data_IF_833691932021
#
_entry.id   IF_833691932021
#
_cell.length_a   1.000
_cell.length_b   1.000
_cell.length_c   1.000
_cell.angle_alpha   90.00
_cell.angle_beta   90.00
_cell.angle_gamma   90.00
#
_symmetry.space_group_name_H-M   'P 1'
#
loop_
_entity.id
_entity.type
_entity.pdbx_description
1 polymer ?
#
# COMPACT_ATOMS: atom_id res chain seq x y z
N UNK A 1 -17.69 0.66 12.11
CA UNK A 1 -17.97 2.02 12.75
C UNK A 1 -18.08 1.71 14.07
N UNK A 2 -18.17 1.07 14.51
CA UNK A 2 -17.68 1.53 16.70
C UNK A 2 -16.38 1.85 16.65
N UNK A 3 -15.04 0.87 15.84
CA UNK A 3 -14.36 1.67 16.11
C UNK A 3 -13.90 3.27 16.02
N UNK A 4 -14.09 3.24 14.59
CA UNK A 4 -14.06 4.78 14.45
C UNK A 4 -14.56 5.68 14.99
N UNK A 5 -15.79 5.26 15.66
CA UNK A 5 -16.25 5.90 17.06
C UNK A 5 -15.36 6.16 18.31
N UNK A 6 -14.89 4.95 18.64
CA UNK A 6 -13.82 4.84 20.03
C UNK A 6 -12.67 5.87 19.39
N UNK A 7 -12.10 5.77 18.44
CA UNK A 7 -10.67 6.32 17.95
C UNK A 7 -11.21 7.96 18.07
N UNK A 8 -12.37 8.14 17.73
CA UNK A 8 -12.44 9.91 17.75
C UNK A 8 -12.90 10.07 19.01
N UNK A 9 -13.11 9.54 19.77
CA UNK A 9 -13.28 9.72 21.45
C UNK A 9 -11.64 10.40 22.00
N UNK A 10 -11.05 9.68 21.43
CA UNK A 10 -9.45 10.16 21.61
C UNK A 10 -8.61 10.80 20.99
N UNK A 11 -9.38 11.61 20.09
CA UNK A 11 -8.70 12.65 19.10
C UNK A 11 -7.92 12.13 17.86
N UNK A 12 -8.30 10.89 17.52
CA UNK A 12 -7.91 9.98 16.30
C UNK A 12 -8.93 10.87 15.46
N UNK A 13 -7.89 11.14 14.28
CA UNK A 13 -8.74 12.37 13.37
C UNK A 13 -8.48 11.84 11.86
N UNK A 14 -7.26 10.86 11.67
CA UNK A 14 -6.93 9.79 10.55
C UNK A 14 -6.44 8.87 10.72
N UNK A 15 -7.12 7.43 9.79
CA UNK A 15 -7.22 6.11 10.12
C UNK A 15 -7.01 5.32 8.67
N UNK A 16 -5.47 5.15 8.31
CA UNK A 16 -4.86 4.73 7.54
C UNK A 16 -5.38 3.17 7.32
N UNK A 17 -5.02 2.39 6.54
CA UNK A 17 -5.86 1.59 6.14
C UNK A 17 -5.42 0.84 4.75
N UNK A 18 -5.50 -0.44 4.73
CA UNK A 18 -4.94 -1.25 2.93
C UNK A 18 -6.34 -1.69 2.90
N UNK A 19 -6.83 -1.85 1.49
CA UNK A 19 -7.50 -2.88 0.95
C UNK A 19 -7.00 -3.75 0.03
N UNK A 20 -5.58 -3.97 0.47
CA UNK A 20 -5.27 -5.57 -0.72
C UNK A 20 -5.59 -6.81 -0.15
N UNK A 21 -6.07 -7.37 -1.20
CA UNK A 21 -6.64 -8.75 -1.45
C UNK A 21 -4.98 -9.79 -0.91
N UNK A 22 -5.37 -10.24 0.05
CA UNK A 22 -5.04 -11.47 0.84
C UNK A 22 -3.30 -10.92 1.45
N UNK A 23 -2.55 -10.27 0.83
CA UNK A 23 -1.53 -9.67 1.08
C UNK A 23 -1.31 -8.27 1.08
N UNK A 24 -0.67 -7.98 2.44
CA UNK A 24 -0.58 -6.46 2.63
C UNK A 24 0.73 -5.95 1.53
N UNK A 25 1.65 -5.29 2.36
CA UNK A 25 2.95 -4.90 1.55
C UNK A 25 4.44 -6.32 1.10
N UNK A 26 4.95 -6.56 0.24
CA UNK A 26 5.42 -7.38 -0.24
C UNK A 26 6.81 -7.00 -0.01
N UNK A 27 7.42 -7.65 0.35
CA UNK A 27 9.28 -8.09 -0.03
C UNK A 27 9.81 -9.28 -0.24
N UNK A 28 11.02 -9.24 -1.08
CA UNK A 28 11.70 -10.24 -1.17
C UNK A 28 12.54 -10.66 -0.56
N UNK A 29 12.87 -9.38 0.10
CA UNK A 29 14.22 -9.76 1.00
C UNK A 29 14.15 -8.42 1.86
N UNK A 30 13.97 -8.95 3.05
CA UNK A 30 14.17 -7.69 4.57
C UNK A 30 15.25 -7.45 4.74
N UNK A 31 16.21 -7.74 4.66
CA UNK A 31 17.42 -7.50 5.00
C UNK A 31 18.49 -7.59 3.71
N UNK A 32 18.59 -7.26 2.40
CA UNK A 32 19.60 -7.16 1.33
C UNK A 32 20.43 -6.14 2.00
N UNK A 33 21.76 -6.57 2.05
CA UNK A 33 22.48 -5.49 2.21
C UNK A 33 22.51 -5.17 0.95
N UNK A 34 23.36 -3.48 0.94
CA UNK A 34 23.93 -2.48 -0.22
C UNK A 34 25.23 -2.88 -0.57
N UNK A 35 25.58 -3.10 -1.44
CA UNK A 35 26.72 -2.97 -2.02
C UNK A 35 28.00 -2.00 -1.63
N UNK A 36 27.25 -0.68 -0.94
CA UNK A 36 27.95 0.44 -1.77
C UNK A 36 28.27 1.29 -0.22
N UNK A 37 27.51 0.71 0.67
CA UNK A 37 28.00 1.07 1.80
C UNK A 37 27.77 -0.40 3.00
N UNK A 38 27.30 -1.41 3.29
CA UNK A 38 26.90 -2.28 3.57
C UNK A 38 26.48 -2.01 4.63
N UNK A 39 24.89 -1.14 4.20
CA UNK A 39 24.14 -0.99 5.19
C UNK A 39 22.93 -2.11 4.38
N UNK A 40 21.61 -2.06 5.11
CA UNK A 40 20.45 -3.35 4.83
C UNK A 40 19.51 -2.07 4.09
N UNK A 41 18.79 -2.62 3.42
CA UNK A 41 17.23 -1.92 2.57
C UNK A 41 16.35 -3.04 2.88
N UNK A 42 15.08 -3.16 2.93
CA UNK A 42 14.02 -4.03 2.48
C UNK A 42 14.25 -3.20 1.11
N UNK A 43 14.18 -4.89 -0.37
CA UNK A 43 13.88 -5.00 -1.37
C UNK A 43 12.78 -5.76 -2.27
N UNK A 44 12.64 -5.72 -3.34
CA UNK A 44 11.35 -6.73 -3.80
C UNK A 44 12.46 -6.96 -5.24
N UNK A 45 12.03 -8.49 -5.81
CA UNK A 45 12.32 -8.64 -7.03
C UNK A 45 11.06 -9.87 -7.57
N UNK A 46 10.33 -9.08 -8.85
CA UNK A 46 9.12 -10.44 -8.93
C UNK A 46 9.79 -11.21 -9.56
N UNK A 47 10.95 -11.54 -10.10
CA UNK A 47 11.78 -13.13 -10.58
C UNK A 47 11.89 -14.05 -9.19
N UNK A 48 11.82 -13.17 -8.07
CA UNK A 48 12.14 -14.16 -6.89
C UNK A 48 10.61 -14.92 -7.01
N UNK A 49 9.28 -14.14 -6.98
CA UNK A 49 8.18 -14.57 -6.90
C UNK A 49 8.21 -15.82 -8.11
N UNK A 50 8.41 -15.96 -9.21
CA UNK A 50 8.55 -17.18 -9.93
C UNK A 50 9.22 -18.28 -9.52
N UNK A 51 10.00 -18.21 -8.75
CA UNK A 51 10.51 -19.35 -8.34
C UNK A 51 9.89 -19.96 -6.69
N UNK A 52 9.11 -18.88 -6.21
CA UNK A 52 8.18 -19.62 -4.55
C UNK A 52 6.78 -19.07 -5.02
N UNK A 53 6.11 -19.85 -4.61
CA UNK A 53 4.92 -20.03 -4.25
C UNK A 53 4.35 -18.89 -3.21
N UNK A 54 3.11 -18.33 -3.15
CA UNK A 54 2.69 -17.45 -2.43
C UNK A 54 3.02 -17.91 -1.45
N UNK A 55 3.10 -19.12 -0.48
CA UNK A 55 2.97 -19.81 0.75
C UNK A 55 4.65 -20.19 1.14
N UNK A 56 5.65 -19.99 0.27
CA UNK A 56 6.85 -20.40 0.47
C UNK A 56 7.51 -18.83 0.45
N UNK A 57 7.01 -17.62 0.21
CA UNK A 57 7.20 -16.31 0.33
C UNK A 57 7.13 -15.78 1.84
N UNK A 58 5.50 -16.43 2.40
CA UNK A 58 5.22 -16.26 3.66
C UNK A 58 6.24 -16.96 4.70
N UNK A 59 6.62 -17.99 4.51
CA UNK A 59 7.29 -18.91 5.27
C UNK A 59 8.65 -18.21 5.32
N UNK A 60 9.64 -17.74 4.38
CA UNK A 60 10.88 -17.02 3.84
C UNK A 60 11.07 -15.69 4.63
N UNK A 61 9.19 -14.76 4.45
CA UNK A 61 9.21 -13.82 5.57
C UNK A 61 9.16 -13.66 6.67
N UNK A 62 8.30 -15.04 7.18
CA UNK A 62 8.47 -15.57 8.48
C UNK A 62 9.55 -15.72 9.43
N UNK A 63 10.57 -16.74 8.61
CA UNK A 63 11.87 -17.29 8.93
C UNK A 63 12.70 -15.81 9.03
N UNK A 64 13.08 -15.09 8.53
CA UNK A 64 13.75 -13.71 8.01
C UNK A 64 12.64 -12.49 9.31
N UNK A 65 11.86 -12.76 9.87
CA UNK A 65 11.75 -11.87 10.54
C UNK A 65 12.27 -11.29 12.12
N UNK A 66 13.35 -12.28 12.15
CA UNK A 66 14.16 -12.37 13.23
C UNK A 66 13.04 -12.33 14.88
N UNK A 67 11.51 -13.01 14.63
CA UNK A 67 10.77 -13.66 15.53
C UNK A 67 9.68 -12.46 15.76
N UNK A 68 9.81 -11.22 15.09
CA UNK A 68 8.58 -10.02 15.01
C UNK A 68 7.61 -10.71 14.11
N UNK A 69 5.94 -10.21 14.63
CA UNK A 69 5.58 -10.79 13.66
C UNK A 69 4.73 -9.69 13.21
N UNK A 70 4.98 -9.96 11.83
CA UNK A 70 4.80 -9.31 10.71
C UNK A 70 3.06 -8.45 10.37
N UNK A 71 2.32 -7.06 10.48
CA UNK A 71 1.33 -6.94 10.45
C UNK A 71 0.38 -7.77 8.89
N UNK A 72 -0.38 -8.84 9.05
CA UNK A 72 -1.13 -9.45 8.13
C UNK A 72 -0.66 -10.72 7.76
N UNK A 73 0.12 -10.98 8.53
CA UNK A 73 1.31 -12.37 8.28
C UNK A 73 1.42 -13.28 9.67
N UNK A 74 0.23 -13.06 10.55
CA UNK A 74 0.31 -13.91 11.31
C UNK A 74 -0.62 -15.28 11.28
N UNK A 75 0.39 -16.30 12.40
CA UNK A 75 0.24 -17.46 12.65
C UNK A 75 -1.29 -18.39 11.65
N UNK A 76 -2.13 -17.43 12.31
CA UNK A 76 -3.34 -17.77 12.06
C UNK A 76 -4.06 -17.56 10.85
N UNK A 77 -3.63 -16.35 10.45
CA UNK A 77 -4.01 -15.98 9.16
C UNK A 77 -3.30 -16.72 7.55
N UNK A 78 -2.05 -17.32 8.24
CA UNK A 78 -1.89 -18.02 7.58
C UNK A 78 -2.07 -19.15 7.22
N UNK A 79 -2.53 -19.93 7.98
CA UNK A 79 -4.07 -21.33 7.68
C UNK A 79 -4.90 -21.60 6.80
N UNK A 80 -5.13 -20.18 6.53
CA UNK A 80 -6.56 -19.63 5.82
C UNK A 80 -6.07 -19.37 4.70
N UNK A 81 -4.78 -18.94 4.30
CA UNK A 81 -4.47 -18.28 3.16
C UNK A 81 -4.15 -19.26 1.86
N UNK A 82 -4.02 -20.53 1.58
CA UNK A 82 -4.89 -21.44 0.75
C UNK A 82 -6.14 -21.10 0.14
N UNK A 83 -7.17 -20.90 1.25
CA UNK A 83 -8.54 -21.26 1.22
C UNK A 83 -9.00 -19.56 0.73
N UNK A 84 -8.22 -18.62 1.17
CA UNK A 84 -8.63 -17.45 0.62
C UNK A 84 -7.81 -17.33 -0.84
N UNK A 85 -6.88 -17.50 -1.22
CA UNK A 85 -5.80 -17.64 -2.67
C UNK A 85 -7.06 -17.83 -4.02
N UNK A 86 -7.88 -19.37 -3.13
CA UNK A 86 -8.86 -19.97 -3.88
C UNK A 86 -10.24 -19.15 -4.30
N UNK A 87 -10.25 -18.26 -3.40
CA UNK A 87 -11.36 -17.53 -2.71
C UNK A 87 -10.92 -15.96 -4.17
N UNK A 88 -10.20 -15.85 -3.99
CA UNK A 88 -9.88 -14.95 -5.02
C UNK A 88 -9.75 -15.00 -6.44
N UNK A 89 -9.59 -16.05 -6.94
CA UNK A 89 -9.21 -16.46 -8.28
C UNK A 89 -10.45 -15.82 -9.13
N UNK A 90 -11.80 -16.03 -8.90
CA UNK A 90 -12.78 -15.61 -9.30
C UNK A 90 -13.11 -14.27 -8.97
N UNK A 91 -12.26 -13.35 -8.75
CA UNK A 91 -12.54 -11.46 -7.81
C UNK A 91 -11.25 -10.93 -9.07
N UNK A 92 -12.25 -10.41 -10.06
CA UNK A 92 -11.97 -9.35 -10.62
C UNK A 92 -11.77 -8.29 -10.03
N UNK A 93 -11.03 -7.61 -10.82
CA UNK A 93 -10.62 -6.08 -9.72
C UNK A 93 -12.24 -5.01 -10.29
N UNK A 94 -12.81 -5.15 -11.06
CA UNK A 94 -14.50 -4.74 -10.94
C UNK A 94 -14.81 -4.61 -9.66
N UNK A 95 -15.10 -6.53 -9.69
CA UNK A 95 -15.68 -7.05 -8.42
C UNK A 95 -15.06 -6.28 -7.17
N UNK A 96 -13.74 -6.49 -6.92
CA UNK A 96 -13.26 -5.59 -5.73
C UNK A 96 -13.20 -4.33 -5.50
N UNK A 97 -13.54 -3.54 -6.83
CA UNK A 97 -13.72 -2.38 -6.86
C UNK A 97 -15.39 -2.18 -6.53
N UNK A 98 -16.49 -2.74 -6.51
CA UNK A 98 -17.89 -2.94 -5.57
C UNK A 98 -17.75 -3.26 -4.56
N UNK A 99 -16.82 -4.48 -4.00
CA UNK A 99 -16.58 -4.72 -2.24
C UNK A 99 -16.23 -3.41 -1.86
N UNK A 100 -15.38 -2.71 -2.64
CA UNK A 100 -14.51 -2.02 -1.91
C UNK A 100 -15.94 -0.28 -1.69
N UNK A 101 -16.44 -0.06 -2.62
CA UNK A 101 -17.76 0.83 -3.10
C UNK A 101 -18.55 0.29 -1.62
N UNK A 102 -19.20 -0.70 -1.03
CA UNK A 102 -19.88 -1.33 -0.44
C UNK A 102 -19.04 -1.20 1.28
N UNK A 103 -18.13 -1.20 1.39
CA UNK A 103 -17.28 -0.90 2.58
C UNK A 103 -17.48 0.08 2.71
N UNK A 104 -17.04 1.30 1.94
CA UNK A 104 -17.03 2.74 2.22
C UNK A 104 -18.56 3.47 2.74
N UNK A 105 -19.98 2.63 2.21
CA UNK A 105 -20.96 3.49 1.78
C UNK A 105 -21.49 2.66 3.34
N UNK A 106 -20.72 1.91 4.07
CA UNK A 106 -21.31 1.29 5.39
C UNK A 106 -20.19 2.15 6.22
N UNK A 107 -19.01 2.78 5.88
CA UNK A 107 -18.32 3.36 7.41
C UNK A 107 -17.96 4.49 7.02
N UNK A 108 -18.07 5.24 5.57
CA UNK A 108 -17.86 6.73 5.23
C UNK A 108 -18.96 7.90 5.91
N UNK A 109 -20.34 7.41 6.14
CA UNK A 109 -21.59 8.25 7.25
C UNK A 109 -20.96 8.29 8.50
N UNK A 110 -19.97 7.25 9.26
CA UNK A 110 -19.77 7.78 10.46
C UNK A 110 -18.70 8.17 10.64
N UNK A 111 -17.96 7.98 9.50
CA UNK A 111 -16.28 8.81 9.61
C UNK A 111 -17.10 10.86 9.98
N UNK A 112 -18.21 10.95 8.89
CA UNK A 112 -18.51 12.18 8.67
C UNK A 112 -19.08 12.63 10.09
N UNK A 113 -19.79 12.08 10.59
CA UNK A 113 -20.82 12.12 12.01
C UNK A 113 -19.42 12.29 13.30
N UNK A 114 -18.09 11.58 13.22
CA UNK A 114 -17.27 11.69 14.08
C UNK A 114 -16.08 12.47 13.65
N UNK A 115 -16.13 13.11 12.54
CA UNK A 115 -14.78 14.08 11.81
C UNK A 115 -13.44 13.25 11.96
N UNK A 116 -13.53 12.05 11.23
CA UNK A 116 -12.46 11.02 10.97
C UNK A 116 -12.58 11.15 9.55
N UNK A 117 -10.91 10.86 8.72
CA UNK A 117 -10.97 10.35 7.68
C UNK A 117 -10.43 9.36 7.76
N UNK A 118 -10.73 8.52 6.70
CA UNK A 118 -10.08 7.36 6.11
C UNK A 118 -9.48 7.47 4.59
N UNK A 119 -8.05 7.05 5.62
CA UNK A 119 -6.79 7.29 4.15
C UNK A 119 -6.69 5.85 3.45
N UNK A 120 -6.71 5.44 2.14
CA UNK A 120 -6.11 4.56 1.54
C UNK A 120 -5.21 4.45 1.85
N UNK A 121 -4.01 3.09 1.93
CA UNK A 121 -2.92 3.10 1.77
C UNK A 121 -2.28 2.76 0.26
N UNK A 122 -2.09 3.11 -0.61
CA UNK A 122 -1.63 2.12 -1.93
C UNK A 122 -1.09 0.83 -2.02
N UNK A 123 -1.44 0.18 -3.33
CA UNK A 123 -0.86 -0.95 -3.00
C UNK A 123 0.78 -0.87 -2.97
N UNK A 124 1.17 -1.90 -2.25
CA UNK A 124 2.89 -1.91 -2.76
C UNK A 124 3.19 -3.32 -2.47
N UNK A 125 4.21 -4.10 -3.66
CA UNK A 125 4.44 -2.35 -4.96
C UNK A 125 2.88 -2.33 -5.51
N UNK A 126 3.13 -1.45 -6.50
CA UNK A 126 2.13 -1.33 -7.12
C UNK A 126 1.58 -1.50 -8.10
N UNK A 127 1.65 -2.71 -8.27
CA UNK A 127 1.18 -3.79 -8.97
C UNK A 127 0.62 -4.83 -8.60
N UNK A 128 0.01 -5.62 -9.23
CA UNK A 128 -0.73 -6.83 -9.67
C UNK A 128 0.39 -8.03 -9.23
N UNK A 129 0.25 -8.97 -7.84
CA UNK A 129 0.75 -10.18 -7.62
C UNK A 129 0.53 -11.55 -7.67
N UNK A 130 0.90 -12.47 -7.92
CA UNK A 130 0.72 -13.38 -7.95
C UNK A 130 -1.36 -13.80 -8.68
N UNK A 131 -1.50 -12.80 -9.73
CA UNK A 131 -2.69 -12.94 -9.96
C UNK A 131 -3.70 -12.27 -9.62
N UNK A 132 -3.63 -11.90 -8.13
CA UNK A 132 -4.28 -11.07 -7.49
C UNK A 132 -4.50 -9.74 -7.54
N UNK A 133 -5.88 -8.97 -8.06
CA UNK A 133 -6.47 -8.08 -8.57
C UNK A 133 -6.06 -7.28 -7.43
N UNK A 134 -5.36 -5.94 -7.71
CA UNK A 134 -4.86 -4.71 -7.46
C UNK A 134 -5.81 -3.71 -7.60
N UNK A 135 -6.53 -2.74 -7.29
CA UNK A 135 -6.44 -1.36 -7.52
C UNK A 135 -6.59 -0.08 -6.79
N UNK A 136 -5.23 -0.08 -6.29
CA UNK A 136 -4.91 1.20 -5.65
C UNK A 136 -3.48 1.17 -5.90
N UNK A 137 -2.97 1.91 -7.66
CA UNK A 137 -1.42 2.00 -7.60
C UNK A 137 -1.47 2.58 -8.89
N UNK A 138 -2.10 3.47 -9.03
CA UNK A 138 -1.79 4.61 -10.12
C UNK A 138 -2.92 5.41 -9.88
N UNK A 139 -2.57 7.23 -10.35
CA UNK A 139 -3.58 8.25 -9.66
C UNK A 139 -4.72 8.30 -10.57
N UNK A 140 -5.07 7.34 -11.78
CA UNK A 140 -6.16 6.81 -11.96
C UNK A 140 -6.97 5.98 -11.36
N UNK A 141 -6.61 4.99 -10.45
CA UNK A 141 -7.26 4.37 -9.48
C UNK A 141 -7.60 5.12 -8.49
N UNK A 142 -6.74 5.80 -8.25
CA UNK A 142 -7.39 6.82 -6.74
C UNK A 142 -8.55 7.49 -7.07
N UNK A 143 -8.04 8.06 -8.63
CA UNK A 143 -9.34 8.63 -9.13
C UNK A 143 -10.55 8.46 -8.81
N UNK A 144 -10.71 6.88 -9.25
CA UNK A 144 -11.95 5.78 -9.09
C UNK A 144 -12.13 5.84 -7.39
N UNK A 145 -11.09 5.47 -6.94
CA UNK A 145 -11.85 5.46 -5.28
C UNK A 145 -12.24 6.24 -4.56
N UNK A 146 -11.85 7.92 -4.78
CA UNK A 146 -12.54 8.84 -4.17
C UNK A 146 -13.82 9.17 -5.02
N UNK A 147 -13.83 8.66 -5.72
CA UNK A 147 -15.81 8.71 -6.39
C UNK A 147 -16.30 7.54 -5.81
N UNK A 148 -15.54 6.51 -5.11
CA UNK A 148 -16.59 5.09 -5.04
C UNK A 148 -17.38 5.61 -4.04
N UNK A 149 -16.81 6.51 -3.13
CA UNK A 149 -17.70 7.60 -2.01
C UNK A 149 -17.54 8.92 -1.75
N UNK A 150 -18.19 9.82 -2.55
CA UNK A 150 -17.18 11.34 -2.49
C UNK A 150 -18.11 12.19 -1.04
N UNK A 151 -16.61 12.12 -0.35
CA UNK A 151 -16.80 12.39 0.57
C UNK A 151 -14.95 12.87 1.07
N UNK A 152 -15.17 13.74 1.60
CA UNK A 152 -13.77 14.50 2.18
C UNK A 152 -13.03 12.95 3.27
N UNK A 153 -14.35 12.66 3.97
CA UNK A 153 -13.85 11.62 5.31
C UNK A 153 -13.46 10.27 3.98
N UNK A 154 -13.38 10.00 2.54
CA UNK A 154 -12.51 9.01 1.77
C UNK A 154 -11.39 9.71 0.80
N UNK A 155 -10.11 9.40 1.87
CA UNK A 155 -9.23 10.12 0.93
C UNK A 155 -7.38 9.16 0.88
N UNK A 156 -6.93 9.78 0.38
CA UNK A 156 -5.62 8.88 0.12
C UNK A 156 -4.63 9.38 1.28
N UNK A 157 -3.87 7.77 1.57
CA UNK A 157 -2.96 7.77 2.00
C UNK A 157 -1.70 8.16 0.72
N UNK A 158 -0.95 8.88 0.51
CA UNK A 158 -0.44 9.47 -0.66
C UNK A 158 1.51 8.65 0.34
N UNK A 159 1.70 7.23 -0.57
CA UNK A 159 3.16 7.03 -0.17
C UNK A 159 3.62 7.12 -0.95
N UNK A 160 4.59 7.77 -1.06
CA UNK A 160 5.06 8.21 -2.00
C UNK A 160 6.70 7.00 -2.59
N UNK A 161 6.94 6.21 -1.79
CA UNK A 161 7.71 5.08 -2.02
C UNK A 161 6.84 3.65 -2.43
N UNK A 162 6.02 3.37 -2.47
CA UNK A 162 4.61 2.23 -2.82
C UNK A 162 4.18 2.88 -4.07
N UNK A 163 3.76 4.13 -4.29
CA UNK A 163 3.22 4.55 -5.39
C UNK A 163 4.55 4.74 -6.33
N UNK A 164 5.96 5.17 -5.73
CA UNK A 164 6.81 5.37 -6.68
C UNK A 164 7.28 4.05 -7.16
N UNK A 165 6.87 3.11 -6.28
CA UNK A 165 7.90 1.73 -7.43
C UNK A 165 7.13 1.41 -8.63
N UNK A 166 6.43 1.77 -9.14
CA UNK A 166 5.56 1.89 -10.16
C UNK A 166 6.36 3.40 -11.27
N UNK A 167 7.13 3.26 -11.95
CA UNK A 167 7.79 4.41 -12.53
C UNK A 167 6.95 5.38 -13.28
N UNK A 168 5.78 4.95 -13.75
CA UNK A 168 4.95 5.36 -14.51
C UNK A 168 3.95 6.53 -13.84
N UNK A 169 4.10 6.73 -12.10
CA UNK A 169 3.28 7.46 -11.62
C UNK A 169 4.31 8.81 -11.01
N UNK A 170 3.40 9.81 -12.13
CA UNK A 170 4.69 11.45 -10.96
C UNK A 170 4.17 11.65 -9.90
N UNK A 171 4.84 11.06 -9.19
CA UNK A 171 4.12 11.73 -7.67
C UNK A 171 3.78 12.89 -7.15
N UNK A 172 5.08 13.86 -7.15
CA UNK A 172 4.49 15.51 -7.56
C UNK A 172 3.44 15.46 -8.03
N UNK A 173 3.26 15.24 -9.33
CA UNK A 173 1.66 15.48 -10.10
C UNK A 173 0.57 14.85 -9.56
N UNK A 174 0.67 13.95 -8.80
CA UNK A 174 0.03 12.64 -7.37
C UNK A 174 -0.75 13.79 -6.56
N UNK A 175 0.47 14.64 -6.07
CA UNK A 175 0.34 15.34 -4.69
C UNK A 175 -0.54 16.39 -5.38
N UNK A 176 0.16 17.15 -5.96
CA UNK A 176 -0.97 18.48 -6.32
C UNK A 176 -2.13 18.01 -6.59
N UNK A 177 -2.37 17.33 -7.25
CA UNK A 177 -4.05 16.64 -7.93
C UNK A 177 -4.63 16.08 -6.50
N UNK A 178 -4.46 15.48 -5.69
CA UNK A 178 -5.07 15.18 -4.69
C UNK A 178 -5.17 16.31 -3.60
N UNK A 179 -4.23 17.03 -3.86
CA UNK A 179 -4.01 18.02 -2.72
C UNK A 179 -4.95 19.53 -3.07
N UNK A 180 -5.26 19.47 -4.54
CA UNK A 180 -6.33 20.11 -4.74
C UNK A 180 -8.11 19.52 -4.33
N UNK A 181 -7.83 18.75 -4.20
CA UNK A 181 -8.94 18.09 -4.48
C UNK A 181 -9.53 17.91 -2.54
N UNK A 182 -8.59 18.24 -2.02
CA UNK A 182 -8.54 18.56 -0.54
C UNK A 182 -8.86 16.52 -0.06
N UNK A 183 -8.07 16.01 -0.67
CA UNK A 183 -8.16 13.96 -0.52
C UNK A 183 -6.82 13.45 -0.06
N UNK A 184 -6.02 14.37 0.27
CA UNK A 184 -4.44 13.69 0.74
C UNK A 184 -5.28 13.36 2.59
N UNK A 185 -5.32 12.28 3.32
CA UNK A 185 -5.61 12.33 4.74
C UNK A 185 -4.30 12.31 5.23
N UNK A 186 -3.47 11.61 4.49
CA UNK A 186 -1.59 11.18 5.48
C UNK A 186 -0.86 10.83 4.23
N UNK A 187 0.17 10.93 4.31
CA UNK A 187 1.56 11.27 3.38
C UNK A 187 2.57 10.29 4.07
N UNK A 188 2.85 9.37 3.46
CA UNK A 188 3.89 8.49 3.96
C UNK A 188 5.19 9.18 2.91
N UNK A 189 6.02 9.59 3.35
CA UNK A 189 7.08 10.02 2.35
C UNK A 189 8.22 9.10 2.53
N UNK A 190 8.76 8.53 1.59
CA UNK A 190 9.85 7.08 1.24
C UNK A 190 10.38 7.69 0.35
N UNK A 191 11.98 7.15 -0.21
CA UNK A 191 12.30 7.22 -0.81
C UNK A 191 12.77 5.74 -1.33
N UNK A 192 12.52 5.17 -3.22
CA UNK A 192 12.96 3.64 -3.06
C UNK A 192 13.99 3.68 -4.77
N UNK A 193 14.82 2.90 -4.55
CA UNK A 193 15.70 2.85 -5.83
C UNK A 193 15.29 1.69 -6.58
N UNK A 194 14.74 2.40 -8.54
CA UNK A 194 14.54 0.99 -9.01
C UNK A 194 16.29 0.44 -9.81
N UNK A 195 15.78 -1.10 -9.74
CA UNK A 195 17.31 -2.02 -10.36
C UNK A 195 16.31 -2.89 -11.40
N UNK A 196 15.86 -2.27 -12.17
CA UNK A 196 14.98 -3.08 -13.53
C UNK A 196 13.69 -3.18 -13.59
N UNK A 197 12.93 -3.71 -14.37
CA UNK A 197 11.48 -4.09 -14.50
C UNK A 197 11.07 -4.68 -12.87
N UNK A 198 10.36 -4.73 -12.39
CA UNK A 198 9.39 -4.65 -11.33
C UNK A 198 10.52 -4.78 -9.85
N UNK A 199 11.66 -4.58 -10.20
CA UNK A 199 12.44 -4.55 -8.80
C UNK A 199 13.04 -3.05 -8.27
N UNK A 200 13.12 -3.03 -6.96
CA UNK A 200 13.59 -1.54 -6.41
C UNK A 200 13.89 -2.55 -4.83
N UNK A 201 14.78 -1.02 -4.14
CA UNK A 201 14.77 -1.58 -3.27
C UNK A 201 14.36 0.20 -2.55
N UNK A 202 14.47 0.13 -0.87
CA UNK A 202 14.52 1.20 -0.50
C UNK A 202 15.22 1.69 -0.21
N UNK A 203 15.54 3.30 -0.26
CA UNK A 203 16.85 4.59 -0.13
C UNK A 203 16.38 5.02 0.81
N UNK A 204 17.67 6.00 1.13
CA UNK A 204 17.48 7.15 1.74
C UNK A 204 16.81 8.26 1.32
N UNK A 205 16.36 9.05 2.28
CA UNK A 205 15.55 10.29 1.69
C UNK A 205 15.88 11.32 1.09
N UNK A 206 17.48 11.19 0.85
CA UNK A 206 17.78 12.47 -0.34
C UNK A 206 17.87 11.73 -1.67
N UNK A 207 17.10 12.59 -2.64
CA UNK A 207 17.24 12.41 -3.70
C UNK A 207 18.44 11.49 -4.93
N UNK A 208 19.41 11.58 -3.85
CA UNK A 208 20.29 11.23 -4.96
C UNK A 208 20.76 9.64 -4.63
N UNK A 209 20.19 9.56 -3.37
CA UNK A 209 19.86 7.76 -2.69
C UNK A 209 18.89 7.02 -3.55
N UNK A 210 18.16 7.54 -4.00
CA UNK A 210 16.92 6.91 -4.80
C UNK A 210 16.64 7.25 -6.27
N UNK A 211 15.30 7.09 -6.62
CA UNK A 211 15.08 7.45 -7.93
C UNK A 211 13.66 8.54 -7.74
N UNK A 212 13.00 8.65 -6.91
CA UNK A 212 12.18 9.75 -6.72
C UNK A 212 12.63 11.16 -6.41
N UNK A 213 12.28 12.23 -6.99
CA UNK A 213 12.51 13.56 -6.69
C UNK A 213 12.22 13.87 -5.48
N UNK A 214 13.23 13.70 -4.29
CA UNK A 214 12.42 14.09 -3.04
C UNK A 214 12.35 15.58 -2.44
N UNK A 215 12.98 16.65 -3.17
CA UNK A 215 13.02 17.83 -3.24
C UNK A 215 11.35 18.14 -3.64
N UNK A 216 10.68 17.91 -5.06
CA UNK A 216 9.96 18.04 -5.78
C UNK A 216 8.75 17.51 -5.07
N UNK A 217 8.76 16.29 -4.12
CA UNK A 217 7.99 15.87 -3.21
C UNK A 217 7.40 16.56 -2.02
N UNK A 218 8.45 17.30 -1.37
CA UNK A 218 8.23 18.10 -0.52
C UNK A 218 7.97 19.65 -0.85
N UNK A 219 8.19 19.46 -1.92
CA UNK A 219 7.67 20.99 -2.57
C UNK A 219 6.04 20.59 -2.96
N UNK A 220 6.18 19.95 -3.43
CA UNK A 220 4.45 19.72 -4.09
C UNK A 220 3.13 20.36 -3.33
#
# INVERSE_FOLDING_TARGET
CTTIRNLSKHGVKVIVYNFMPVFDWLRTDLAKVIPEDGSNSLYFDEADLGTMGPLDIVRSTIENSNGFSLPGWEPARLAELEATLERYKSISADQLRSNYKYFLDGIIPTCEKYGVVMACHPDDPAWSIFGLPRIAHSQHDFDQIVQLHDSPSNSVCLCTGSLGSNPDNDIPSMIRHFGTMNRIGCLHVRNIKHLGYHKFREAAHLSSAGDLDMYQIMKA
#
